data_IF_688983059590
#
_entry.id   IF_688983059590
#
_cell.length_a   1.000
_cell.length_b   1.000
_cell.length_c   1.000
_cell.angle_alpha   90.00
_cell.angle_beta   90.00
_cell.angle_gamma   90.00
#
_symmetry.space_group_name_H-M   'P 1'
#
loop_
_entity.id
_entity.type
_entity.pdbx_description
1 polymer ?
#
# COMPACT_ATOMS: atom_id res chain seq x y z
N UNK A 1 34.16 -16.04 0.85
CA UNK A 1 32.93 -15.47 0.12
C UNK A 1 32.70 -13.73 0.20
N UNK A 2 33.44 -12.95 -0.63
CA UNK A 2 33.09 -11.59 -0.15
C UNK A 2 31.95 -11.32 -0.60
N UNK A 3 31.14 -10.15 0.64
CA UNK A 3 29.83 -10.11 0.60
C UNK A 3 30.01 -9.10 -0.44
N UNK A 4 29.18 -8.76 -1.24
CA UNK A 4 29.22 -7.67 -2.29
C UNK A 4 27.80 -6.81 -1.87
N UNK A 5 28.63 -5.98 -0.89
CA UNK A 5 27.28 -4.65 -0.18
C UNK A 5 27.69 -4.01 -1.57
N UNK A 6 26.31 -3.85 -1.89
CA UNK A 6 25.72 -3.44 -2.93
C UNK A 6 26.19 -1.61 -2.21
N UNK A 7 27.05 -1.19 -3.66
CA UNK A 7 26.81 0.68 -3.27
C UNK A 7 25.63 1.15 -3.61
N UNK A 8 24.99 1.69 -2.25
CA UNK A 8 23.92 2.83 -2.59
C UNK A 8 23.72 3.56 -4.07
N UNK A 9 22.67 3.18 -4.39
CA UNK A 9 22.54 4.15 -5.85
C UNK A 9 22.09 5.51 -5.28
N UNK A 10 22.24 6.54 -6.42
CA UNK A 10 22.32 7.82 -6.09
C UNK A 10 20.49 7.89 -5.24
N UNK A 11 20.71 8.82 -3.88
CA UNK A 11 19.18 8.90 -3.71
C UNK A 11 17.95 9.03 -4.23
N UNK A 12 17.19 8.35 -4.40
CA UNK A 12 15.83 8.64 -4.99
C UNK A 12 14.91 9.63 -4.80
N UNK A 13 14.28 10.88 -5.94
CA UNK A 13 13.13 11.20 -5.42
C UNK A 13 12.36 10.67 -4.57
N UNK A 14 12.16 11.43 -3.34
CA UNK A 14 10.69 11.17 -3.07
C UNK A 14 9.90 10.23 -3.40
N UNK A 15 9.53 10.79 -4.82
CA UNK A 15 8.29 10.01 -5.39
C UNK A 15 8.70 8.59 -6.14
N UNK A 16 10.02 8.56 -6.37
CA UNK A 16 11.08 7.43 -6.91
C UNK A 16 11.00 6.45 -5.44
N UNK A 17 11.47 6.94 -4.64
CA UNK A 17 11.33 5.63 -3.43
C UNK A 17 10.01 5.55 -3.20
N UNK A 18 8.99 6.16 -3.43
CA UNK A 18 7.59 5.60 -3.40
C UNK A 18 7.01 4.54 -4.35
N UNK A 19 7.75 4.21 -5.74
CA UNK A 19 7.55 3.38 -6.67
C UNK A 19 8.20 2.11 -6.36
N UNK A 20 9.34 2.15 -5.54
CA UNK A 20 10.21 0.97 -5.17
C UNK A 20 9.71 0.22 -3.89
N UNK A 21 9.76 1.25 -2.71
CA UNK A 21 9.54 1.19 -1.35
C UNK A 21 8.47 1.87 -1.05
N UNK A 22 7.12 0.71 -1.05
CA UNK A 22 5.98 1.11 -0.10
C UNK A 22 6.70 1.73 1.25
N UNK A 23 5.79 2.83 1.42
CA UNK A 23 5.86 3.78 2.34
C UNK A 23 5.62 3.15 3.85
N UNK A 24 6.54 3.45 5.31
CA UNK A 24 5.84 2.55 6.05
C UNK A 24 4.57 3.05 6.58
N UNK A 25 3.54 1.93 6.98
CA UNK A 25 2.07 2.44 7.30
C UNK A 25 1.90 3.62 8.25
N UNK A 26 0.95 4.43 7.37
CA UNK A 26 0.47 5.52 7.62
C UNK A 26 -0.74 5.03 8.87
N UNK A 27 -0.94 5.82 9.85
CA UNK A 27 -2.57 5.38 10.76
C UNK A 27 -3.26 6.49 9.87
N UNK A 28 -4.47 5.89 9.73
CA UNK A 28 -5.86 7.15 9.75
C UNK A 28 -7.14 6.27 8.45
N UNK A 29 -6.67 4.68 8.27
CA UNK A 29 -7.90 3.86 7.64
C UNK A 29 -8.52 2.98 8.66
N UNK A 30 -10.09 3.55 8.70
CA UNK A 30 -10.92 2.91 9.67
C UNK A 30 -10.63 1.33 9.33
N UNK A 31 -10.37 0.86 8.23
CA UNK A 31 -10.16 -0.31 7.29
C UNK A 31 -8.41 -0.93 7.99
N UNK A 32 -8.61 -1.91 8.05
CA UNK A 32 -7.11 -3.11 8.47
C UNK A 32 -6.56 -3.26 6.93
N UNK A 33 -5.23 -2.81 7.16
CA UNK A 33 -4.19 -2.84 6.31
C UNK A 33 -3.42 -4.17 6.19
N UNK A 34 -3.58 -4.50 5.01
CA UNK A 34 -2.86 -6.10 4.48
C UNK A 34 -1.36 -5.80 4.21
N UNK A 35 -0.85 -6.51 4.70
CA UNK A 35 0.57 -6.65 4.70
C UNK A 35 1.07 -8.06 4.34
N UNK A 36 2.28 -8.31 4.16
CA UNK A 36 3.45 -9.38 4.42
C UNK A 36 3.65 -9.94 5.83
N UNK A 37 3.73 -11.00 6.54
CA UNK A 37 4.15 -11.61 7.26
C UNK A 37 5.46 -11.54 7.29
N UNK A 38 6.42 -11.17 8.58
CA UNK A 38 7.82 -11.01 8.60
C UNK A 38 7.99 -12.71 8.91
N UNK A 39 7.19 -14.02 9.50
CA UNK A 39 6.76 -15.27 10.05
C UNK A 39 7.16 -16.18 8.55
N UNK A 40 5.85 -16.04 7.78
CA UNK A 40 5.68 -16.83 6.73
C UNK A 40 5.44 -16.15 5.61
N UNK A 41 5.71 -15.12 5.30
CA UNK A 41 5.25 -14.12 4.08
C UNK A 41 4.13 -14.44 3.65
N UNK A 42 3.16 -14.74 4.53
CA UNK A 42 1.71 -14.98 3.83
C UNK A 42 0.90 -13.66 4.42
N UNK A 43 -0.56 -13.24 3.71
CA UNK A 43 -1.14 -12.07 3.88
C UNK A 43 -1.54 -12.13 5.31
N UNK A 44 -1.08 -10.82 5.82
CA UNK A 44 -1.62 -10.58 7.31
C UNK A 44 -2.40 -9.09 7.75
N UNK A 45 -3.20 -9.03 8.58
CA UNK A 45 -3.68 -8.04 8.77
C UNK A 45 -3.48 -6.87 9.37
N UNK A 46 -2.84 -5.21 9.02
CA UNK A 46 -2.30 -4.99 10.27
C UNK A 46 -3.89 -4.22 10.54
N UNK A 47 -4.17 -3.72 11.93
CA UNK A 47 -4.99 -3.02 12.71
C UNK A 47 -4.33 -1.69 13.18
N UNK A 48 -5.02 -0.78 13.31
CA UNK A 48 -4.88 0.54 14.20
C UNK A 48 -5.64 0.77 14.82
N UNK A 49 -5.65 0.26 16.73
CA UNK A 49 -6.23 0.90 17.59
C UNK A 49 -6.00 1.87 18.02
N UNK A 50 -7.18 2.84 18.30
CA UNK A 50 -7.21 4.38 19.02
C UNK A 50 -7.34 3.80 20.38
N UNK A 51 -6.93 4.23 21.21
CA UNK A 51 -7.75 4.42 22.85
C UNK A 51 -8.44 6.00 23.17
N UNK A 52 -8.96 6.11 23.62
CA UNK A 52 -9.67 7.21 24.27
C UNK A 52 -9.07 7.54 25.26
N UNK A 53 -8.20 6.54 25.95
CA UNK A 53 -7.42 7.50 27.37
C UNK A 53 -7.05 8.43 27.36
N UNK A 54 -6.59 8.84 28.76
CA UNK A 54 -5.92 10.66 28.57
C UNK A 54 -4.63 10.37 29.17
N UNK A 55 -3.12 10.64 28.24
CA UNK A 55 -3.44 10.87 27.09
C UNK A 55 -3.75 10.11 25.79
N UNK A 56 -4.71 10.80 24.41
CA UNK A 56 -5.09 9.55 23.46
C UNK A 56 -3.86 8.88 23.29
N UNK A 57 -3.87 7.25 22.85
CA UNK A 57 -2.63 6.70 22.72
C UNK A 57 -2.96 5.64 21.46
N UNK A 58 -2.01 5.51 20.77
CA UNK A 58 -2.49 4.83 19.46
C UNK A 58 -1.44 3.56 19.23
N UNK A 59 -2.05 2.40 18.78
CA UNK A 59 -1.01 1.11 19.12
C UNK A 59 -1.93 0.49 17.60
N UNK A 60 -0.69 -0.11 17.12
CA UNK A 60 -0.54 -0.60 15.51
C UNK A 60 -1.08 -2.61 16.16
N UNK A 61 -1.48 -3.52 16.01
CA UNK A 61 -1.46 -5.13 15.61
C UNK A 61 -1.62 -5.86 14.77
N UNK A 62 -0.21 -6.00 14.24
CA UNK A 62 -0.57 -7.53 13.03
C UNK A 62 -0.69 -8.55 13.38
N UNK A 63 -1.99 -9.05 12.74
CA UNK A 63 -2.58 -10.50 13.16
C UNK A 63 -1.93 -11.47 11.68
N UNK A 64 -1.41 -12.20 11.95
CA UNK A 64 -1.44 -13.37 10.20
C UNK A 64 -2.76 -14.51 10.82
N UNK A 65 -3.49 -14.73 10.16
CA UNK A 65 -4.55 -15.93 10.02
C UNK A 65 -3.22 -17.04 9.38
N UNK A 66 -2.27 -16.79 8.84
CA UNK A 66 -1.97 -17.99 7.98
C UNK A 66 -0.81 -18.66 9.01
N UNK A 67 -0.68 -18.28 9.81
CA UNK A 67 1.04 -18.62 11.12
C UNK A 67 -0.02 -18.29 12.28
N UNK A 68 -0.84 -17.68 12.97
CA UNK A 68 -1.18 -17.67 14.13
C UNK A 68 -0.21 -15.91 14.97
N UNK A 69 1.05 -15.37 13.94
CA UNK A 69 1.93 -14.61 14.04
C UNK A 69 0.77 -13.27 14.63
N UNK A 70 1.07 -12.74 15.87
CA UNK A 70 0.54 -11.17 16.48
C UNK A 70 2.06 -11.01 16.98
N UNK A 71 1.95 -9.56 16.36
CA UNK A 71 2.60 -8.42 16.72
C UNK A 71 2.22 -7.18 17.26
N UNK A 72 2.95 -6.41 18.18
CA UNK A 72 2.26 -5.58 18.39
C UNK A 72 3.47 -4.05 18.43
N UNK A 73 2.63 -2.77 17.46
CA UNK A 73 3.93 -1.96 17.13
C UNK A 73 4.83 -2.51 15.73
N UNK A 74 4.30 -3.47 14.95
CA UNK A 74 5.33 -3.49 13.81
C UNK A 74 5.98 -2.90 13.07
N UNK A 75 7.10 -2.41 12.73
CA UNK A 75 7.97 -1.58 12.12
C UNK A 75 8.49 -2.35 10.99
N UNK A 76 8.52 -1.77 10.23
CA UNK A 76 9.13 -1.92 8.63
C UNK A 76 8.75 -3.02 7.91
N UNK A 77 7.29 -3.17 8.10
CA UNK A 77 6.39 -4.34 7.10
C UNK A 77 5.77 -3.77 5.74
N UNK A 78 5.69 -4.71 4.92
CA UNK A 78 5.61 -4.50 3.53
C UNK A 78 4.36 -4.91 3.07
N UNK A 79 3.69 -3.78 2.19
CA UNK A 79 1.94 -4.54 1.72
C UNK A 79 2.14 -5.41 1.29
N UNK A 80 0.72 -6.51 1.59
CA UNK A 80 0.74 -7.44 0.88
C UNK A 80 0.58 -7.32 -0.53
N UNK A 81 -0.45 -6.56 -1.01
CA UNK A 81 -1.08 -5.82 -2.27
C UNK A 81 0.14 -5.46 -3.20
N UNK A 82 0.83 -5.91 -3.69
CA UNK A 82 2.02 -5.17 -4.18
C UNK A 82 2.20 -6.19 -5.98
N UNK A 83 2.67 -5.58 -6.80
CA UNK A 83 2.87 -6.33 -8.05
C UNK A 83 3.30 -5.08 -8.91
N UNK A 84 4.50 -5.71 -9.81
CA UNK A 84 4.96 -4.75 -11.01
C UNK A 84 4.00 -4.59 -11.75
N UNK A 85 4.26 -3.00 -12.38
CA UNK A 85 3.41 -2.90 -13.41
C UNK A 85 4.39 -1.68 -13.55
N UNK A 86 4.13 -1.46 -15.49
CA UNK A 86 5.35 -0.61 -16.33
C UNK A 86 6.32 -0.16 -15.90
N UNK A 87 7.03 -0.86 -15.38
CA UNK A 87 8.28 -1.18 -14.43
C UNK A 87 8.55 -0.36 -13.13
N UNK A 88 7.41 -0.22 -12.20
CA UNK A 88 7.10 0.38 -11.42
C UNK A 88 6.07 -0.54 -10.11
N UNK A 89 6.38 -0.24 -9.02
CA UNK A 89 5.68 -0.94 -7.91
C UNK A 89 4.32 -0.78 -7.92
N UNK A 90 3.00 -1.30 -8.09
CA UNK A 90 1.70 -1.17 -8.18
C UNK A 90 1.47 -1.32 -6.25
N UNK A 91 1.03 -0.49 -5.40
CA UNK A 91 0.68 -0.92 -4.20
C UNK A 91 -0.94 -0.73 -3.68
N UNK A 92 -1.39 -1.17 -3.03
CA UNK A 92 -2.59 -1.09 -2.27
C UNK A 92 -2.88 -1.34 -0.75
N UNK A 93 -3.47 -0.77 0.14
CA UNK A 93 -3.62 -1.30 1.72
C UNK A 93 -4.46 -2.34 1.78
N UNK A 94 -5.48 -2.19 0.88
CA UNK A 94 -6.55 -2.80 1.20
C UNK A 94 -7.76 -3.03 -0.16
N UNK A 95 -8.94 -3.50 0.32
CA UNK A 95 -9.71 -3.61 -0.85
C UNK A 95 -10.54 -2.28 -0.82
N UNK A 96 -11.03 -1.37 -0.28
CA UNK A 96 -11.66 0.01 -0.49
C UNK A 96 -10.33 0.58 -1.17
N UNK A 97 -9.27 0.94 -0.79
CA UNK A 97 -8.01 1.35 -1.55
C UNK A 97 -8.26 0.65 -3.01
N UNK A 98 -8.15 -0.39 -2.91
CA UNK A 98 -7.95 -0.72 -4.57
C UNK A 98 -9.07 -0.67 -4.94
N UNK A 99 -10.23 -0.75 -4.67
CA UNK A 99 -11.44 -0.20 -5.19
C UNK A 99 -11.53 1.75 -5.74
N UNK A 100 -10.79 2.50 -4.73
CA UNK A 100 -10.81 3.38 -4.81
C UNK A 100 -9.53 4.16 -6.00
N UNK A 101 -8.60 3.36 -6.31
CA UNK A 101 -7.62 2.81 -7.12
C UNK A 101 -8.18 2.76 -8.46
N UNK A 102 -8.99 1.39 -9.01
CA UNK A 102 -9.53 1.14 -9.69
C UNK A 102 -10.75 2.36 -10.66
N UNK A 103 -11.38 3.26 -9.83
CA UNK A 103 -12.35 4.23 -9.85
C UNK A 103 -11.43 5.33 -10.20
N UNK A 104 -10.52 5.96 -10.04
CA UNK A 104 -9.74 6.95 -10.00
C UNK A 104 -9.02 6.68 -11.52
N UNK A 105 -8.17 4.87 -11.71
CA UNK A 105 -7.91 5.19 -12.77
C UNK A 105 -9.10 4.97 -14.27
N UNK A 106 -10.08 4.27 -14.07
CA UNK A 106 -11.21 4.31 -15.01
C UNK A 106 -11.94 5.77 -15.40
N UNK A 107 -11.40 6.69 -14.27
CA UNK A 107 -12.29 8.14 -14.20
C UNK A 107 -11.38 8.63 -15.35
N UNK A 108 -12.38 9.75 -16.57
CA UNK A 108 -11.64 10.00 -17.14
C UNK A 108 -10.45 11.36 -16.95
N UNK A 109 -9.46 11.92 -17.39
CA UNK A 109 -8.56 12.84 -17.15
C UNK A 109 -9.38 14.01 -16.89
N UNK A 110 -10.47 14.71 -16.98
CA UNK A 110 -10.97 15.84 -17.23
C UNK A 110 -12.10 15.91 -15.75
N UNK A 111 -12.30 14.26 -15.71
CA UNK A 111 -12.86 14.20 -13.97
C UNK A 111 -11.83 13.83 -13.06
N UNK A 112 -11.11 13.59 -13.22
CA UNK A 112 -9.70 13.25 -12.39
C UNK A 112 -9.04 14.81 -11.51
N UNK A 113 -9.22 15.89 -12.80
CA UNK A 113 -8.98 17.18 -12.41
C UNK A 113 -10.41 18.02 -11.34
N UNK A 114 -11.34 17.44 -11.34
CA UNK A 114 -12.34 17.79 -10.98
C UNK A 114 -12.54 17.04 -10.01
N UNK A 115 -12.31 15.89 -9.61
CA UNK A 115 -12.33 15.28 -8.15
C UNK A 115 -11.47 15.75 -7.26
N UNK A 116 -11.48 17.16 -6.68
CA UNK A 116 -10.95 17.07 -6.05
C UNK A 116 -11.24 16.58 -4.53
N UNK A 117 -10.71 15.40 -4.64
CA UNK A 117 -11.14 14.31 -3.63
C UNK A 117 -10.82 14.73 -1.88
N UNK A 118 -11.92 14.68 -0.77
CA UNK A 118 -11.87 15.07 0.18
C UNK A 118 -10.46 14.14 0.59
N UNK A 119 -10.04 13.27 0.14
CA UNK A 119 -8.63 12.36 0.42
C UNK A 119 -7.37 12.35 -0.67
N UNK A 120 -7.58 13.88 -0.85
CA UNK A 120 -6.19 14.84 -1.65
C UNK A 120 -5.24 14.07 -1.31
N UNK A 121 -4.46 13.91 -0.17
CA UNK A 121 -3.77 13.44 1.10
C UNK A 121 -3.24 12.08 0.43
N UNK A 122 -4.20 10.65 0.29
CA UNK A 122 -3.82 9.56 -0.12
C UNK A 122 -3.14 9.52 -1.47
N UNK A 123 -4.00 10.72 -2.31
CA UNK A 123 -3.78 10.23 -3.96
C UNK A 123 -2.52 11.27 -4.09
N UNK A 124 -2.44 12.54 -3.56
CA UNK A 124 -0.56 12.83 -3.30
C UNK A 124 0.54 12.30 -3.39
N UNK A 125 0.01 11.03 -2.38
CA UNK A 125 1.01 10.17 -1.95
C UNK A 125 1.89 9.15 -3.42
N UNK A 126 0.35 9.01 -4.34
CA UNK A 126 0.79 8.01 -5.37
C UNK A 126 1.85 8.79 -6.37
N UNK A 127 2.43 7.15 -6.94
CA UNK A 127 3.15 7.39 -7.79
C UNK A 127 2.94 8.56 -9.00
N UNK A 128 3.29 9.39 -9.32
CA UNK A 128 3.38 10.10 -10.62
C UNK A 128 3.01 9.03 -11.81
N UNK A 129 3.21 8.40 -11.88
CA UNK A 129 3.07 7.53 -13.24
C UNK A 129 1.78 7.46 -12.77
N UNK A 130 1.19 6.96 -11.84
CA UNK A 130 -0.28 6.45 -11.44
C UNK A 130 -1.22 7.47 -12.03
N UNK A 131 -0.72 8.63 -11.36
CA UNK A 131 -1.65 9.87 -11.65
C UNK A 131 -2.02 9.82 -12.83
N UNK A 132 -0.46 10.15 -13.76
CA UNK A 132 -0.74 10.15 -15.07
C UNK A 132 -1.78 9.23 -15.56
N UNK A 133 -1.64 7.87 -15.26
CA UNK A 133 -2.35 6.91 -16.24
C UNK A 133 -2.18 6.75 -17.58
N UNK A 134 -0.66 7.00 -18.04
CA UNK A 134 -0.19 6.89 -19.40
C UNK A 134 -0.71 5.73 -20.15
N UNK A 135 -0.47 4.28 -18.98
CA UNK A 135 -0.52 3.30 -19.47
C UNK A 135 -1.50 2.71 -19.00
N UNK A 136 -3.41 3.43 -18.54
CA UNK A 136 -4.00 2.55 -18.00
C UNK A 136 -4.46 1.48 -18.15
N UNK A 137 -4.52 0.86 -19.31
CA UNK A 137 -4.81 -0.54 -19.47
C UNK A 137 -4.26 -1.65 -18.37
N UNK A 138 -2.83 -1.23 -18.29
CA UNK A 138 -1.72 -2.06 -17.41
C UNK A 138 -2.15 -1.81 -16.12
N UNK A 139 -2.31 -0.65 -15.93
CA UNK A 139 -2.69 -0.14 -14.02
C UNK A 139 -3.67 -1.04 -13.91
N UNK A 140 -4.94 -1.16 -15.07
CA UNK A 140 -5.75 -2.06 -14.53
C UNK A 140 -5.93 -3.63 -14.33
N UNK A 141 -5.09 -4.13 -15.25
CA UNK A 141 -4.68 -4.99 -14.89
C UNK A 141 -3.61 -5.42 -13.98
N UNK A 142 -2.80 -4.28 -13.36
CA UNK A 142 -2.23 -4.51 -12.41
C UNK A 142 -2.93 -4.88 -11.51
N UNK A 143 -4.13 -4.01 -11.42
CA UNK A 143 -5.08 -3.66 -10.39
C UNK A 143 -6.30 -4.94 -10.30
N UNK A 144 -6.50 -5.42 -11.01
CA UNK A 144 -6.76 -7.00 -11.27
C UNK A 144 -6.26 -8.12 -10.82
N UNK A 145 -4.80 -8.17 -10.79
CA UNK A 145 -3.73 -9.21 -10.12
C UNK A 145 -4.36 -8.62 -8.63
N UNK A 146 -3.81 -7.42 -7.99
CA UNK A 146 -3.78 -7.46 -6.92
C UNK A 146 -5.35 -7.50 -6.43
N UNK A 147 -6.48 -7.44 -7.02
CA UNK A 147 -7.75 -8.11 -6.83
C UNK A 147 -7.78 -9.38 -6.34
N UNK A 148 -6.86 -10.21 -7.04
CA UNK A 148 -7.05 -11.68 -6.88
C UNK A 148 -6.20 -12.23 -5.55
N UNK A 149 -5.32 -11.49 -5.45
CA UNK A 149 -4.53 -11.21 -4.19
C UNK A 149 -5.24 -11.27 -2.87
N UNK A 150 -5.83 -10.54 -2.93
CA UNK A 150 -7.15 -10.27 -1.98
C UNK A 150 -6.79 -11.55 -0.76
N UNK A 151 -6.96 -11.84 -0.07
CA UNK A 151 -7.40 -12.95 0.78
C UNK A 151 -9.54 -12.89 0.69
N UNK A 152 -10.09 -14.11 0.23
CA UNK A 152 -10.98 -13.93 0.07
C UNK A 152 -11.82 -14.07 1.59
N UNK A 153 -12.53 -13.42 1.54
CA UNK A 153 -13.17 -12.95 2.95
C UNK A 153 -13.35 -13.96 3.87
N UNK A 154 -13.17 -13.88 5.11
CA UNK A 154 -13.32 -14.35 6.28
C UNK A 154 -13.04 -13.24 7.36
#
# INVERSE_FOLDING_TARGET
MPNRLRRPGPPLRFRQLHDREPQPLRPGTRESILVACPRCDGCARLVTLYSEDTPPSRTRRMHCPACGAIREEPIGLRYWLRTDCCGHVLWATGAEHLRELEDYVRSPLRERLRLFLPDRYRIARLPRWLILARHRDEVLRGLARLRRMLPTGG
#
